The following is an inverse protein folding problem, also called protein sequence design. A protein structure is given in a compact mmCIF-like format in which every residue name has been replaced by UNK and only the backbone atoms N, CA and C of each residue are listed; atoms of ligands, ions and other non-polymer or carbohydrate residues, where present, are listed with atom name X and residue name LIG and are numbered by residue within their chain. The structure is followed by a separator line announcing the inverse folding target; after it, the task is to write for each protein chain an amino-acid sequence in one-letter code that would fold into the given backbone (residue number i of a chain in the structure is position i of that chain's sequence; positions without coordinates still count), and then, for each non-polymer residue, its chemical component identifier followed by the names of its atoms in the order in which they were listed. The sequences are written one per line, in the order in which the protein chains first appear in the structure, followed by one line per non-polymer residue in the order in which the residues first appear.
data_IF_505053001766
#
_entry.id   IF_505053001766
#
_cell.length_a   1.000
_cell.length_b   1.000
_cell.length_c   1.000
_cell.angle_alpha   90.00
_cell.angle_beta   90.00
_cell.angle_gamma   90.00
#
_symmetry.space_group_name_H-M   'P 1'
#
loop_
_entity.id
_entity.type
_entity.pdbx_description
1 polymer ?
#
# COMPACT_ATOMS: atom_id res chain seq x y z
N UNK A 1 -24.33 15.60 -24.98
CA UNK A 1 -24.23 15.59 -23.27
C UNK A 1 -23.62 16.60 -23.03
N UNK A 2 -24.38 17.22 -21.69
CA UNK A 2 -23.75 18.25 -21.27
C UNK A 2 -23.22 18.30 -20.69
N UNK A 3 -21.04 18.41 -20.53
CA UNK A 3 -20.86 18.93 -19.48
C UNK A 3 -20.97 19.43 -18.29
N UNK A 4 -21.33 19.02 -16.98
CA UNK A 4 -21.87 19.27 -16.10
C UNK A 4 -20.99 19.65 -14.97
N UNK A 5 -20.72 21.27 -15.32
CA UNK A 5 -19.83 21.55 -14.51
C UNK A 5 -20.44 22.25 -13.42
N UNK A 6 -20.72 21.20 -12.18
CA UNK A 6 -20.75 21.87 -10.54
C UNK A 6 -19.12 22.55 -10.45
N UNK A 7 -18.69 23.31 -9.43
CA UNK A 7 -17.24 23.63 -9.07
C UNK A 7 -17.42 22.42 -8.44
N UNK A 8 -16.85 21.43 -8.89
CA UNK A 8 -16.69 20.42 -8.33
C UNK A 8 -15.14 20.15 -6.97
N UNK A 9 -15.03 20.10 -6.03
CA UNK A 9 -14.43 19.87 -4.75
C UNK A 9 -13.58 21.73 -4.81
N UNK A 10 -13.21 21.93 -3.71
CA UNK A 10 -12.33 22.95 -3.47
C UNK A 10 -11.50 22.88 -2.39
N UNK A 11 -10.23 22.42 -2.37
CA UNK A 11 -9.04 23.01 -1.50
C UNK A 11 -9.51 24.39 -0.77
N UNK A 12 -9.19 24.22 0.11
CA UNK A 12 -9.30 25.49 0.84
C UNK A 12 -8.02 25.91 0.96
N UNK A 13 -7.07 26.63 0.55
CA UNK A 13 -5.76 27.23 0.74
C UNK A 13 -5.35 27.25 2.34
N UNK A 14 -3.90 26.51 2.51
CA UNK A 14 -3.57 26.33 3.88
C UNK A 14 -3.86 27.92 4.50
N UNK A 15 -4.69 27.95 5.65
CA UNK A 15 -5.00 28.78 7.02
C UNK A 15 -3.54 28.00 7.38
N UNK A 16 -2.30 28.40 7.07
CA UNK A 16 -1.30 28.01 7.69
C UNK A 16 -1.60 28.95 9.16
N UNK A 17 -1.07 28.10 10.00
CA UNK A 17 -1.23 29.02 11.39
C UNK A 17 -0.28 30.09 11.77
N UNK A 18 -0.67 30.95 11.27
CA UNK A 18 0.41 31.86 11.52
C UNK A 18 1.46 31.82 12.26
N UNK A 19 2.18 32.26 11.99
CA UNK A 19 3.65 31.66 12.88
C UNK A 19 3.58 33.04 14.29
N UNK A 20 2.49 33.85 14.80
CA UNK A 20 2.62 34.54 15.50
C UNK A 20 1.38 33.72 16.83
N UNK A 21 1.57 33.15 18.03
CA UNK A 21 1.63 32.93 19.08
C UNK A 21 1.28 31.19 18.90
N UNK A 22 2.09 30.96 19.40
CA UNK A 22 2.98 29.52 19.95
C UNK A 22 3.14 29.72 21.65
N UNK A 23 1.89 30.17 22.20
CA UNK A 23 1.09 30.39 23.18
C UNK A 23 0.65 28.98 23.47
N UNK A 24 1.49 28.47 24.29
CA UNK A 24 1.67 26.99 24.60
C UNK A 24 0.21 27.57 26.15
N UNK A 25 -1.21 27.04 25.55
CA UNK A 25 -1.76 26.56 26.09
C UNK A 25 -1.49 25.93 26.66
N UNK A 26 -0.78 25.35 27.88
CA UNK A 26 -0.60 24.31 28.62
C UNK A 26 -2.06 24.28 30.05
N UNK A 27 -3.12 24.19 29.13
CA UNK A 27 -4.06 23.82 29.48
C UNK A 27 -4.00 22.47 29.98
N UNK A 28 -3.02 21.59 30.96
CA UNK A 28 -3.02 20.36 31.69
C UNK A 28 -3.93 20.90 33.29
N UNK A 29 -5.53 20.90 32.70
CA UNK A 29 -6.24 20.33 33.92
C UNK A 29 -6.87 19.26 33.54
N UNK A 30 -6.83 18.47 34.02
CA UNK A 30 -7.46 17.45 34.69
C UNK A 30 -9.12 16.67 34.37
N UNK A 31 -8.40 15.96 33.31
CA UNK A 31 -9.94 15.49 32.04
C UNK A 31 -10.15 13.99 32.65
N UNK A 32 -10.99 14.16 34.06
CA UNK A 32 -11.82 12.87 34.13
C UNK A 32 -12.00 12.19 33.61
N UNK A 33 -12.11 10.83 33.87
CA UNK A 33 -12.47 9.71 33.11
C UNK A 33 -13.50 9.37 32.65
N UNK A 34 -14.31 10.23 31.69
CA UNK A 34 -15.36 10.08 31.21
C UNK A 34 -15.41 8.73 30.19
N UNK A 35 -16.16 7.44 30.73
CA UNK A 35 -16.61 6.15 30.08
C UNK A 35 -16.63 6.20 28.54
N UNK A 36 -16.21 5.96 28.12
CA UNK A 36 -16.44 6.00 26.18
C UNK A 36 -17.02 5.13 25.96
N UNK A 37 -18.54 5.36 26.33
CA UNK A 37 -19.25 4.09 25.23
C UNK A 37 -19.15 4.40 24.07
N UNK A 38 -18.19 3.35 23.59
CA UNK A 38 -18.16 3.01 21.65
C UNK A 38 -19.07 3.21 21.06
N UNK A 39 -19.56 4.51 21.39
CA UNK A 39 -21.11 4.94 20.22
C UNK A 39 -20.36 5.68 18.84
N UNK A 40 -20.99 4.92 18.36
CA UNK A 40 -20.41 5.41 16.62
C UNK A 40 -20.62 6.54 16.47
N UNK A 41 -19.69 7.79 16.55
CA UNK A 41 -19.69 8.76 16.73
C UNK A 41 -19.98 9.05 15.16
N UNK A 42 -21.30 9.42 14.95
CA UNK A 42 -21.91 9.85 13.27
C UNK A 42 -21.68 10.79 13.30
N UNK A 43 -21.37 11.21 11.91
CA UNK A 43 -20.98 12.62 11.86
C UNK A 43 -21.83 13.77 12.20
N UNK A 44 -22.08 14.64 12.90
CA UNK A 44 -22.79 15.06 13.91
C UNK A 44 -23.87 16.35 12.74
N UNK A 45 -24.90 15.75 12.37
CA UNK A 45 -25.90 16.54 11.64
C UNK A 45 -26.30 15.50 10.32
N UNK A 46 -25.49 14.07 10.27
CA UNK A 46 -26.27 13.03 9.08
C UNK A 46 -27.73 12.13 9.80
N UNK A 47 -28.61 12.27 8.65
CA UNK A 47 -29.48 11.56 9.00
C UNK A 47 -28.73 9.55 9.41
N UNK A 48 -29.72 8.88 9.91
CA UNK A 48 -29.30 7.41 9.73
C UNK A 48 -29.33 7.14 8.31
N UNK A 49 -30.11 7.00 7.17
CA UNK A 49 -29.80 6.99 6.17
C UNK A 49 -28.63 7.08 5.28
N UNK A 50 -28.26 8.82 5.67
CA UNK A 50 -27.05 9.00 4.74
C UNK A 50 -26.03 8.46 5.29
N UNK A 51 -25.79 8.33 6.43
CA UNK A 51 -24.84 7.46 7.26
C UNK A 51 -24.55 6.24 6.78
N UNK A 52 -25.82 5.38 6.92
CA UNK A 52 -25.50 4.17 5.92
C UNK A 52 -24.86 4.41 4.46
N UNK A 53 -25.30 5.27 4.08
CA UNK A 53 -25.45 5.09 2.62
C UNK A 53 -23.44 6.08 2.23
N UNK A 54 -23.12 6.72 3.46
CA UNK A 54 -21.91 6.74 3.19
C UNK A 54 -20.82 5.86 3.84
N UNK A 55 -21.21 4.95 4.26
CA UNK A 55 -20.55 3.90 5.28
C UNK A 55 -20.49 2.48 3.49
N UNK A 56 -21.43 2.62 3.06
CA UNK A 56 -21.38 2.13 1.83
C UNK A 56 -20.58 2.46 1.02
N UNK A 57 -20.61 3.88 0.62
CA UNK A 57 -19.65 4.50 -0.39
C UNK A 57 -18.41 4.09 -0.24
N UNK A 58 -17.90 4.62 1.13
CA UNK A 58 -16.72 4.14 1.84
C UNK A 58 -16.03 2.93 1.40
N UNK A 59 -16.90 1.80 1.66
CA UNK A 59 -16.16 0.64 1.35
C UNK A 59 -16.40 0.04 -0.05
N UNK A 60 -17.07 0.61 -0.78
CA UNK A 60 -17.34 0.56 -2.06
C UNK A 60 -16.05 1.62 -3.02
N UNK A 61 -15.33 2.71 -2.33
CA UNK A 61 -14.25 3.24 -2.53
C UNK A 61 -12.85 2.14 -2.09
N UNK A 62 -13.00 1.27 -0.79
CA UNK A 62 -11.87 1.10 -0.20
C UNK A 62 -11.62 -0.61 -1.26
N UNK A 63 -12.97 -0.84 -1.97
CA UNK A 63 -12.66 -2.28 -2.62
C UNK A 63 -12.64 -1.55 -4.37
N UNK A 64 -12.79 -0.82 -4.88
CA UNK A 64 -12.25 0.15 -6.19
C UNK A 64 -10.76 0.20 -5.66
N UNK A 65 -9.97 0.58 -4.99
CA UNK A 65 -8.62 0.69 -4.44
C UNK A 65 -8.13 -0.03 -4.63
N UNK A 66 -8.63 -1.51 -4.15
CA UNK A 66 -7.94 -2.69 -3.92
C UNK A 66 -8.20 -3.91 -5.49
N UNK A 67 -8.86 -3.03 -5.97
CA UNK A 67 -8.95 -3.60 -7.06
C UNK A 67 -8.22 -2.81 -8.30
N UNK A 68 -7.75 -1.51 -8.22
CA UNK A 68 -6.61 -0.98 -9.00
C UNK A 68 -5.54 -0.81 -8.75
N UNK A 69 -5.00 -1.10 -7.66
CA UNK A 69 -4.00 -1.27 -7.59
C UNK A 69 -3.36 -3.06 -7.59
N UNK A 70 -4.21 -3.64 -7.38
CA UNK A 70 -3.91 -5.06 -8.36
C UNK A 70 -3.85 -5.00 -9.98
N UNK A 71 -4.73 -4.21 -10.60
CA UNK A 71 -4.67 -4.26 -11.68
C UNK A 71 -3.14 -3.68 -12.25
N UNK A 72 -2.52 -2.30 -11.29
CA UNK A 72 -1.35 -1.89 -11.79
C UNK A 72 -0.36 -2.50 -11.34
N UNK A 73 -0.59 -3.23 -10.36
CA UNK A 73 0.96 -4.12 -10.36
C UNK A 73 0.70 -5.50 -11.60
N UNK A 74 -0.23 -5.84 -11.90
CA UNK A 74 0.05 -6.66 -12.72
C UNK A 74 0.18 -6.16 -14.22
N UNK A 75 0.15 -4.96 -14.35
CA UNK A 75 0.14 -4.36 -15.67
C UNK A 75 -0.95 -4.14 -16.48
N UNK A 76 -1.94 -4.39 -16.04
CA UNK A 76 -3.97 -4.27 -16.38
C UNK A 76 -4.39 -2.67 -16.95
N UNK A 77 -3.48 -1.82 -16.55
CA UNK A 77 -3.76 -0.67 -16.68
C UNK A 77 -3.44 0.84 -17.90
N UNK A 78 -2.74 -0.19 -18.54
CA UNK A 78 -1.82 0.80 -19.93
C UNK A 78 -3.37 2.28 -20.39
N UNK A 79 -4.41 1.55 -20.40
CA UNK A 79 -5.39 2.38 -21.49
C UNK A 79 -5.55 3.29 -20.60
N UNK A 80 -5.89 2.92 -19.68
CA UNK A 80 -6.51 4.03 -18.30
C UNK A 80 -5.44 4.98 -17.89
N UNK A 81 -3.78 4.43 -17.65
CA UNK A 81 -2.69 5.31 -17.25
C UNK A 81 -2.33 6.17 -18.75
N UNK A 82 -2.41 5.61 -19.17
CA UNK A 82 -2.55 6.70 -21.15
C UNK A 82 -3.44 7.76 -21.08
N UNK A 83 -4.64 7.42 -20.94
CA UNK A 83 -5.91 8.29 -20.74
C UNK A 83 -5.69 9.70 -19.91
N UNK A 84 -5.63 8.95 -18.82
CA UNK A 84 -5.42 9.82 -17.41
C UNK A 84 -3.93 10.77 -16.66
N UNK A 85 -2.81 9.55 -17.42
CA UNK A 85 -1.51 10.47 -17.32
C UNK A 85 -0.64 10.83 -18.49
N UNK A 86 -1.04 10.34 -19.76
CA UNK A 86 -0.42 10.59 -20.76
C UNK A 86 0.09 9.30 -20.96
N UNK A 87 0.36 9.15 -22.35
CA UNK A 87 0.52 8.18 -23.13
C UNK A 87 2.05 7.24 -22.74
N UNK A 88 3.07 7.86 -22.01
CA UNK A 88 3.98 7.53 -21.96
C UNK A 88 4.05 6.99 -20.45
N UNK A 89 2.98 7.25 -19.66
CA UNK A 89 2.96 6.78 -18.16
C UNK A 89 3.32 5.87 -17.67
N UNK A 90 2.55 4.91 -18.47
CA UNK A 90 2.45 3.60 -18.33
C UNK A 90 3.97 2.53 -18.72
N UNK A 91 4.65 3.27 -19.43
CA UNK A 91 6.22 2.52 -19.70
C UNK A 91 7.31 3.63 -18.53
N UNK A 92 7.01 4.24 -18.03
CA UNK A 92 8.05 5.13 -17.20
C UNK A 92 7.98 4.94 -15.91
N UNK A 93 9.13 4.81 -15.62
CA UNK A 93 9.09 4.22 -14.18
C UNK A 93 8.70 5.28 -13.05
N UNK A 94 9.47 6.44 -13.36
CA UNK A 94 8.85 7.92 -12.23
C UNK A 94 7.30 7.65 -12.37
N UNK A 95 7.08 7.60 -13.51
CA UNK A 95 5.26 8.36 -13.45
C UNK A 95 4.97 6.67 -12.81
N UNK A 96 4.85 5.14 -13.19
CA UNK A 96 4.39 4.58 -12.56
C UNK A 96 4.32 4.60 -10.92
N UNK A 97 6.00 4.96 -10.15
CA UNK A 97 5.99 4.82 -9.16
C UNK A 97 5.53 5.73 -8.22
N UNK A 98 5.26 6.86 -8.94
CA UNK A 98 4.12 8.23 -8.39
C UNK A 98 2.82 7.96 -8.30
N UNK A 99 2.17 7.04 -9.25
CA UNK A 99 0.58 6.96 -9.31
C UNK A 99 0.45 5.55 -8.07
N UNK A 100 1.63 5.08 -8.24
CA UNK A 100 1.72 3.79 -6.90
C UNK A 100 1.52 4.33 -5.24
N UNK A 101 2.66 5.14 -5.10
CA UNK A 101 2.33 6.15 -4.27
C UNK A 101 1.54 6.93 -3.54
N UNK A 102 0.69 7.34 -4.96
CA UNK A 102 -0.93 8.08 -4.61
C UNK A 102 -2.10 7.04 -4.35
N UNK A 103 -1.70 6.12 -4.60
CA UNK A 103 -2.68 4.87 -4.66
C UNK A 103 -2.34 4.46 -3.22
N UNK A 104 -1.21 3.88 -2.72
CA UNK A 104 -1.14 3.49 -1.69
C UNK A 104 -1.64 4.81 -0.54
N UNK A 105 -1.22 5.70 -0.89
CA UNK A 105 -1.56 6.85 0.30
C UNK A 105 -3.01 7.02 0.28
N UNK A 106 -3.94 7.05 -0.57
CA UNK A 106 -5.38 6.94 -0.84
C UNK A 106 -6.01 5.67 0.06
N UNK A 107 -5.72 4.47 -0.43
CA UNK A 107 -5.83 3.66 0.45
C UNK A 107 -6.08 3.36 2.35
N UNK A 108 -4.66 4.07 2.53
CA UNK A 108 -4.27 4.05 3.66
C UNK A 108 -5.78 4.97 3.95
N UNK A 109 -5.70 6.33 3.52
CA UNK A 109 -6.48 7.29 4.09
C UNK A 109 -8.04 6.81 4.24
N UNK A 110 -8.26 6.19 3.08
CA UNK A 110 -9.88 6.20 3.21
C UNK A 110 -10.58 5.05 4.33
N UNK A 111 -8.92 4.29 4.61
CA UNK A 111 -9.71 3.26 5.89
C UNK A 111 -9.51 4.02 7.66
N UNK A 112 -8.80 5.36 7.53
CA UNK A 112 -8.77 5.81 8.26
C UNK A 112 -9.23 7.33 8.66
N UNK A 113 -10.83 7.72 8.43
CA UNK A 113 -10.84 8.69 7.99
C UNK A 113 -12.21 8.90 8.99
N UNK A 114 -12.41 10.29 9.68
CA UNK A 114 -13.09 10.75 10.37
C UNK A 114 -14.22 11.72 9.21
N UNK A 115 -15.50 12.03 9.50
CA UNK A 115 -15.95 12.35 8.56
C UNK A 115 -17.36 13.87 9.23
N UNK A 116 -16.74 15.04 8.73
CA UNK A 116 -17.74 16.01 9.52
C UNK A 116 -19.11 16.64 8.44
N UNK A 117 -19.93 16.65 8.93
CA UNK A 117 -20.95 17.09 8.25
C UNK A 117 -22.51 17.81 8.83
N UNK A 118 -23.28 19.32 8.46
CA UNK A 118 -22.30 19.79 7.03
C UNK A 118 -21.26 19.88 7.42
N UNK A 119 -19.92 20.25 6.62
CA UNK A 119 -18.84 20.81 7.05
C UNK A 119 -19.32 22.52 7.24
N UNK A 120 -18.48 23.15 7.61
CA UNK A 120 -18.68 24.44 8.18
C UNK A 120 -18.06 25.65 6.99
N UNK A 121 -17.61 25.07 5.65
CA UNK A 121 -17.77 26.04 4.59
C UNK A 121 -18.03 24.92 3.08
N UNK A 122 -19.10 24.60 3.47
CA UNK A 122 -19.89 23.91 2.59
C UNK A 122 -20.98 25.10 1.58
N UNK A 123 -20.93 25.11 0.42
CA UNK A 123 -21.21 25.70 -0.59
C UNK A 123 -22.43 25.01 -1.33
N UNK A 124 -23.23 25.46 -1.85
CA UNK A 124 -24.35 24.42 -2.88
C UNK A 124 -23.83 23.83 -3.84
N UNK A 125 -23.02 24.18 -4.29
CA UNK A 125 -22.04 23.39 -5.68
C UNK A 125 -20.88 22.86 -4.88
N UNK A 126 -21.00 22.38 -3.48
CA UNK A 126 -19.28 21.68 -3.00
C UNK A 126 -19.71 20.22 -2.71
N UNK A 127 -19.06 19.50 -2.90
CA UNK A 127 -19.24 18.25 -2.72
C UNK A 127 -18.54 17.67 -1.25
N UNK A 128 -17.46 17.72 -1.24
CA UNK A 128 -16.58 17.85 0.33
C UNK A 128 -15.90 18.69 -0.17
N UNK A 129 -14.60 18.96 1.20
CA UNK A 129 -13.19 19.55 1.26
C UNK A 129 -12.79 19.01 1.37
N UNK A 130 -11.31 19.33 1.64
CA UNK A 130 -10.17 18.76 2.95
C UNK A 130 -9.57 19.65 3.33
N UNK A 131 -8.73 19.66 4.16
CA UNK A 131 -7.34 20.49 4.60
C UNK A 131 -6.31 19.67 4.58
N UNK A 132 -5.31 19.44 3.59
CA UNK A 132 -4.47 18.75 3.35
C UNK A 132 -3.40 19.04 4.67
N UNK A 133 -3.18 20.38 4.80
CA UNK A 133 -2.05 21.02 5.92
C UNK A 133 -2.44 21.91 6.71
N UNK A 134 -3.09 21.62 7.93
CA UNK A 134 -4.04 22.73 8.88
C UNK A 134 -3.75 22.12 9.81
N UNK A 135 -4.78 21.96 11.24
CA UNK A 135 -4.21 21.75 12.43
C UNK A 135 -4.49 20.16 12.86
N UNK A 136 -3.83 19.37 13.63
CA UNK A 136 -4.58 18.56 14.37
C UNK A 136 -5.55 18.77 15.29
N UNK A 137 -6.59 18.34 15.57
CA UNK A 137 -7.51 18.84 16.14
C UNK A 137 -8.10 17.60 17.11
N UNK A 138 -8.45 18.26 18.80
CA UNK A 138 -9.21 17.41 19.32
C UNK A 138 -10.84 16.93 19.29
N UNK A 139 -10.78 15.54 19.64
CA UNK A 139 -12.59 15.05 19.00
C UNK A 139 -13.25 16.33 19.46
N UNK A 140 -14.27 16.51 18.72
CA UNK A 140 -15.48 17.26 18.65
C UNK A 140 -15.30 18.77 18.60
N UNK A 141 -13.73 18.96 18.32
CA UNK A 141 -13.85 20.54 17.82
C UNK A 141 -13.21 20.91 16.11
N UNK A 142 -13.81 19.69 15.37
CA UNK A 142 -13.50 19.62 14.34
C UNK A 142 -14.54 20.47 13.17
N UNK A 143 -15.56 21.03 13.59
CA UNK A 143 -16.31 22.26 12.96
C UNK A 143 -16.10 23.70 13.73
N UNK A 144 -15.19 23.56 14.21
CA UNK A 144 -14.88 25.04 14.72
C UNK A 144 -13.58 26.11 14.07
N UNK A 145 -12.57 24.85 13.74
CA UNK A 145 -11.31 25.31 13.09
C UNK A 145 -11.11 24.02 11.88
N UNK A 146 -10.47 24.38 10.77
CA UNK A 146 -9.91 23.97 9.92
C UNK A 146 -8.88 22.33 10.59
N UNK A 147 -8.96 21.41 10.02
CA UNK A 147 -8.27 20.23 10.63
C UNK A 147 -8.16 19.08 9.81
N UNK A 148 -6.51 18.62 9.63
CA UNK A 148 -6.51 18.05 8.49
C UNK A 148 -6.66 16.38 9.67
N UNK A 149 -6.19 16.33 10.56
CA UNK A 149 -5.91 15.03 11.73
C UNK A 149 -7.11 15.12 12.81
N UNK A 150 -7.18 14.17 13.36
CA UNK A 150 -8.02 14.44 14.80
C UNK A 150 -6.72 13.76 15.66
N UNK A 151 -6.60 14.22 17.03
CA UNK A 151 -5.60 14.00 18.11
C UNK A 151 -5.11 12.84 18.75
N UNK A 152 -6.20 12.38 19.11
CA UNK A 152 -6.19 11.25 19.78
C UNK A 152 -6.49 9.64 18.60
N UNK A 153 -7.51 9.83 18.03
CA UNK A 153 -7.78 8.81 16.85
C UNK A 153 -6.57 8.57 15.26
N UNK A 154 -6.02 10.13 15.50
CA UNK A 154 -5.17 9.87 14.00
C UNK A 154 -6.16 10.24 12.57
N UNK A 155 -7.24 10.06 12.89
CA UNK A 155 -8.06 9.83 11.76
C UNK A 155 -7.35 11.06 10.74
N UNK A 156 -7.84 11.20 9.70
CA UNK A 156 -8.35 11.83 8.91
C UNK A 156 -9.35 13.19 8.61
N UNK A 157 -9.45 14.20 8.32
CA UNK A 157 -11.07 14.88 8.69
C UNK A 157 -11.44 15.42 7.55
N UNK A 158 -12.57 14.58 7.04
CA UNK A 158 -13.31 15.30 5.16
C UNK A 158 -14.70 15.75 5.82
N UNK A 159 -14.63 16.88 5.47
CA UNK A 159 -16.17 18.21 5.30
C UNK A 159 -16.81 17.48 4.14
N UNK A 160 -17.82 16.77 4.47
CA UNK A 160 -18.90 16.43 3.75
C UNK A 160 -20.18 17.48 3.56
N UNK A 161 -20.40 17.84 2.08
CA UNK A 161 -21.66 19.24 1.88
C UNK A 161 -22.75 18.60 1.53
N UNK A 162 -23.53 19.04 1.30
CA UNK A 162 -25.03 18.67 1.23
C UNK A 162 -25.21 17.70 -0.50
N UNK A 163 -24.60 18.32 -1.57
CA UNK A 163 -24.56 18.01 -2.72
C UNK A 163 -23.87 16.64 -2.75
N UNK A 164 -23.12 16.00 -1.68
CA UNK A 164 -22.43 14.64 -1.65
C UNK A 164 -23.51 14.02 -1.79
N UNK A 165 -24.45 13.69 -0.87
CA UNK A 165 -25.65 12.88 -0.81
C UNK A 165 -26.49 13.00 -1.89
N UNK A 166 -27.02 14.01 -2.44
CA UNK A 166 -27.53 14.79 -3.51
C UNK A 166 -27.13 13.78 -5.04
N UNK A 167 -26.08 13.11 -4.89
CA UNK A 167 -25.37 12.77 -6.50
C UNK A 167 -24.13 11.33 -5.59
N UNK A 168 -25.30 9.87 -5.71
CA UNK A 168 -24.75 9.15 -5.12
C UNK A 168 -23.75 8.11 -5.56
N UNK A 169 -23.87 8.90 -7.74
CA UNK A 169 -23.00 8.43 -8.53
C UNK A 169 -21.56 8.50 -8.50
N UNK A 170 -21.30 9.91 -7.38
CA UNK A 170 -20.00 10.72 -7.56
C UNK A 170 -19.57 10.88 -6.51
N UNK A 171 -19.99 10.09 -5.39
CA UNK A 171 -19.64 9.70 -3.96
C UNK A 171 -18.35 9.12 -3.75
N UNK A 172 -18.14 7.79 -4.69
CA UNK A 172 -16.78 7.31 -4.66
C UNK A 172 -15.58 8.29 -5.35
N UNK A 173 -15.98 8.53 -6.31
CA UNK A 173 -15.26 9.72 -7.42
C UNK A 173 -14.81 10.88 -6.05
N UNK A 174 -15.32 11.25 -5.30
CA UNK A 174 -15.22 12.38 -4.50
C UNK A 174 -14.50 11.83 -3.23
N UNK A 175 -15.13 10.67 -2.69
CA UNK A 175 -13.62 10.16 -1.87
C UNK A 175 -12.41 9.97 -2.11
N UNK A 176 -12.19 9.37 -2.79
CA UNK A 176 -10.86 9.03 -4.10
C UNK A 176 -10.59 10.29 -4.12
N UNK A 177 -10.95 11.24 -4.51
CA UNK A 177 -10.71 13.32 -4.99
C UNK A 177 -10.23 13.48 -3.80
N UNK A 178 -11.11 13.25 -3.15
CA UNK A 178 -10.59 13.98 -1.76
C UNK A 178 -9.19 13.64 -0.91
N UNK A 179 -9.53 12.05 -0.92
CA UNK A 179 -8.22 11.47 -0.44
C UNK A 179 -7.18 11.54 -1.10
N UNK A 180 -6.75 12.01 -2.30
CA UNK A 180 -5.52 11.99 -2.60
C UNK A 180 -5.19 13.30 -2.41
N UNK A 181 -5.53 14.78 -1.84
CA UNK A 181 -5.04 15.33 -1.30
C UNK A 181 -4.01 15.45 -0.11
N UNK A 182 -5.06 14.44 0.82
CA UNK A 182 -4.17 14.02 1.83
C UNK A 182 -3.20 13.38 2.42
N UNK A 183 -2.60 12.95 3.54
CA UNK A 183 -1.31 12.30 3.98
C UNK A 183 -0.48 12.41 3.35
N UNK A 184 0.51 11.31 2.54
CA UNK A 184 1.64 11.72 1.86
C UNK A 184 1.13 12.13 0.07
N UNK A 185 0.37 11.84 -0.22
CA UNK A 185 -0.38 12.08 -1.53
C UNK A 185 0.05 13.22 -2.14
N UNK A 186 -0.64 14.32 -1.36
CA UNK A 186 -0.94 15.73 -1.75
C UNK A 186 -1.27 16.09 -3.15
N UNK A 187 -1.84 15.68 -3.50
CA UNK A 187 -2.20 16.13 -5.29
C UNK A 187 -3.18 17.61 -4.98
N UNK A 188 -3.25 18.23 -5.87
CA UNK A 188 -3.77 19.25 -6.07
C UNK A 188 -4.91 19.62 -7.61
N UNK A 189 -5.83 20.63 -6.78
CA UNK A 189 -6.42 20.96 -7.84
C UNK A 189 -6.08 21.35 -8.84
N UNK A 190 -5.13 21.41 -9.78
CA UNK A 190 -4.71 21.86 -10.56
C UNK A 190 -5.34 23.04 -11.61
N UNK A 191 -4.47 23.98 -12.18
CA UNK A 191 -4.83 25.16 -12.53
C UNK A 191 -4.62 24.48 -14.58
N UNK A 192 -5.59 24.70 -15.42
CA UNK A 192 -5.06 24.08 -16.55
C UNK A 192 -6.08 25.09 -17.72
N UNK A 193 -5.29 26.19 -18.65
CA UNK A 193 -6.20 26.66 -19.61
C UNK A 193 -6.77 27.54 -18.54
N UNK A 194 -6.30 28.48 -17.61
CA UNK A 194 -7.47 29.47 -17.26
C UNK A 194 -8.25 29.29 -15.98
N UNK A 195 -8.34 27.76 -15.42
CA UNK A 195 -9.09 27.32 -14.83
C UNK A 195 -8.94 26.02 -14.08
N UNK A 196 -9.66 25.53 -13.06
CA UNK A 196 -9.12 24.20 -12.42
C UNK A 196 -9.34 23.30 -13.58
N UNK A 197 -8.53 22.42 -13.66
CA UNK A 197 -8.57 20.68 -14.25
C UNK A 197 -9.55 20.02 -13.89
N UNK A 198 -10.89 20.26 -13.65
CA UNK A 198 -12.13 19.62 -13.72
C UNK A 198 -12.73 19.09 -14.56
N UNK A 199 -13.49 17.72 -14.56
CA UNK A 199 -14.07 16.93 -15.43
C UNK A 199 -13.15 16.20 -16.16
N UNK A 200 -14.15 15.25 -16.80
CA UNK A 200 -13.58 14.53 -17.35
C UNK A 200 -12.76 14.46 -18.57
N UNK A 201 -13.09 15.70 -19.23
CA UNK A 201 -12.64 16.44 -20.63
C UNK A 201 -11.93 16.91 -20.72
N UNK A 202 -11.55 17.79 -19.31
CA UNK A 202 -10.32 18.49 -19.29
C UNK A 202 -9.09 18.22 -18.56
N UNK A 203 -9.66 16.75 -17.89
CA UNK A 203 -8.48 15.94 -17.28
C UNK A 203 -7.73 15.36 -18.27
N UNK A 204 -8.44 15.04 -19.37
CA UNK A 204 -7.86 14.03 -20.63
C UNK A 204 -6.86 14.84 -21.68
N UNK A 205 -7.73 16.51 -21.62
CA UNK A 205 -6.97 17.43 -22.17
C UNK A 205 -5.25 17.36 -21.64
N UNK A 206 -5.15 17.87 -20.20
CA UNK A 206 -4.52 17.76 -19.05
C UNK A 206 -3.20 16.58 -19.42
N UNK A 207 -3.83 15.39 -19.65
CA UNK A 207 -2.90 14.28 -19.62
C UNK A 207 -2.66 14.59 -20.61
N UNK A 208 -3.00 14.79 -21.85
CA UNK A 208 -2.23 15.02 -23.52
C UNK A 208 -1.36 16.28 -23.31
N UNK A 209 -1.68 17.00 -22.78
CA UNK A 209 -0.98 18.20 -23.15
C UNK A 209 0.83 18.34 -21.89
N UNK A 210 -0.32 18.24 -20.64
CA UNK A 210 0.87 17.98 -19.77
C UNK A 210 1.08 16.89 -18.57
N UNK A 211 1.42 15.27 -18.67
CA UNK A 211 1.00 14.69 -18.35
C UNK A 211 2.06 14.78 -16.42
N UNK A 212 2.80 15.56 -16.47
CA UNK A 212 3.47 15.80 -15.10
C UNK A 212 2.60 16.63 -14.44
N UNK A 213 2.12 17.23 -15.09
CA UNK A 213 1.12 18.06 -13.97
C UNK A 213 -0.81 17.00 -14.01
N UNK A 214 -0.86 16.45 -15.03
CA UNK A 214 -2.00 15.35 -14.62
C UNK A 214 -1.31 14.60 -13.16
N UNK A 215 -0.36 13.94 -13.06
CA UNK A 215 -0.07 13.37 -12.01
C UNK A 215 -0.12 13.95 -11.07
N UNK A 216 -0.43 15.59 -10.53
CA UNK A 216 -0.56 15.99 -9.31
C UNK A 216 -1.89 16.38 -9.27
N UNK A 217 -3.00 15.67 -10.39
CA UNK A 217 -4.12 16.38 -9.98
C UNK A 217 -4.68 15.63 -9.56
N UNK A 218 -5.67 15.45 -8.55
CA UNK A 218 -6.97 14.76 -7.74
C UNK A 218 -8.04 14.15 -8.28
N UNK A 219 -8.21 15.15 -10.03
CA UNK A 219 -9.08 14.54 -10.52
C UNK A 219 -9.14 13.63 -11.40
N UNK A 220 -7.49 13.69 -12.01
CA UNK A 220 -7.17 12.57 -12.83
C UNK A 220 -6.98 11.00 -12.10
N UNK A 221 -6.34 11.29 -10.73
CA UNK A 221 -6.26 10.04 -9.88
C UNK A 221 -7.87 9.18 -9.64
N UNK A 222 -8.99 10.23 -9.92
CA UNK A 222 -10.26 10.30 -9.40
C UNK A 222 -10.93 9.13 -10.59
N UNK A 223 -10.93 9.23 -11.47
CA UNK A 223 -10.87 8.84 -12.78
C UNK A 223 -10.03 7.63 -13.31
N UNK A 224 -9.11 7.82 -13.33
CA UNK A 224 -8.11 6.59 -13.28
C UNK A 224 -8.59 5.71 -12.29
N UNK A 225 -8.99 6.05 -11.19
CA UNK A 225 -9.16 4.94 -10.25
C UNK A 225 -10.78 3.96 -10.73
N UNK A 226 -11.52 5.00 -10.86
CA UNK A 226 -13.33 4.49 -11.35
C UNK A 226 -12.97 3.89 -12.62
N UNK A 227 -12.25 4.22 -13.41
CA UNK A 227 -12.29 3.62 -15.04
C UNK A 227 -11.58 2.21 -14.63
N UNK A 228 -10.71 2.38 -14.28
CA UNK A 228 -9.68 0.79 -13.88
C UNK A 228 -10.79 -0.05 -13.03
N UNK A 229 -11.41 0.28 -12.20
CA UNK A 229 -11.91 -0.32 -11.25
C UNK A 229 -13.23 -1.40 -11.86
N UNK A 230 -14.28 -0.34 -12.63
CA UNK A 230 -15.02 -0.24 -13.62
C UNK A 230 -14.40 -1.20 -14.88
N UNK A 231 -13.69 -1.23 -15.31
CA UNK A 231 -13.54 -2.02 -16.95
C UNK A 231 -12.69 -3.58 -16.65
N UNK A 232 -12.36 -3.74 -14.73
CA UNK A 232 -11.18 -4.67 -14.20
C UNK A 232 -12.33 -5.73 -13.98
N UNK A 233 -14.00 -4.75 -13.70
CA UNK A 233 -15.10 -5.53 -12.80
C UNK A 233 -16.12 -5.81 -13.99
N UNK A 234 -15.73 -5.53 -15.57
CA UNK A 234 -16.55 -5.97 -16.54
C UNK A 234 -16.52 -6.49 -17.46
N UNK A 235 -15.08 -6.85 -17.46
CA UNK A 235 -13.97 -7.82 -17.39
C UNK A 235 -14.17 -9.17 -17.24
N UNK A 236 -14.74 -9.19 -15.91
CA UNK A 236 -15.21 -10.13 -14.90
C UNK A 236 -16.85 -10.61 -15.73
N UNK A 237 -17.12 -10.37 -15.65
CA UNK A 237 -19.06 -9.93 -16.37
C UNK A 237 -19.00 -10.57 -17.68
N UNK A 238 -18.20 -10.25 -18.64
CA UNK A 238 -18.38 -10.45 -20.19
C UNK A 238 -17.93 -11.50 -20.31
N UNK A 239 -16.57 -12.07 -19.50
CA UNK A 239 -16.92 -14.15 -18.87
C UNK A 239 -17.98 -14.14 -17.75
N UNK A 240 -19.22 -14.65 -18.88
CA UNK A 240 -20.26 -14.75 -18.23
C UNK A 240 -20.43 -16.54 -17.48
N UNK A 241 -21.42 -16.47 -16.81
CA UNK A 241 -21.52 -18.03 -16.38
C UNK A 241 -21.07 -19.34 -17.08
N UNK A 242 -20.33 -18.89 -18.29
CA UNK A 242 -19.93 -19.93 -18.99
C UNK A 242 -18.14 -20.47 -17.91
N UNK A 243 -18.18 -21.15 -17.47
CA UNK A 243 -17.60 -22.05 -16.81
C UNK A 243 -16.32 -21.57 -17.41
N UNK A 244 -15.40 -21.03 -17.09
CA UNK A 244 -14.01 -21.63 -17.05
C UNK A 244 -13.92 -22.49 -16.49
N UNK A 245 -14.19 -23.77 -16.71
CA UNK A 245 -14.07 -24.87 -15.87
C UNK A 245 -12.76 -24.97 -15.39
N UNK A 246 -12.21 -25.21 -14.68
CA UNK A 246 -10.88 -25.85 -13.72
C UNK A 246 -9.92 -26.12 -15.69
N UNK A 247 -8.65 -25.66 -15.87
CA UNK A 247 -7.91 -26.19 -16.65
C UNK A 247 -7.66 -27.52 -16.88
N UNK A 248 -7.83 -28.39 -17.68
CA UNK A 248 -7.85 -29.55 -17.79
C UNK A 248 -6.81 -30.79 -16.93
N UNK A 249 -5.43 -30.41 -16.85
CA UNK A 249 -4.71 -30.94 -15.52
C UNK A 249 -5.29 -30.65 -14.56
N UNK A 250 -6.26 -29.93 -13.60
CA UNK A 250 -6.78 -29.90 -12.50
C UNK A 250 -7.47 -31.03 -11.97
N UNK A 251 -7.35 -31.33 -10.60
CA UNK A 251 -8.14 -32.90 -10.07
C UNK A 251 -9.55 -32.79 -10.10
N UNK A 252 -10.21 -31.50 -10.63
CA UNK A 252 -11.65 -31.25 -10.71
C UNK A 252 -11.94 -30.29 -12.11
N UNK A 253 -13.10 -30.66 -12.44
CA UNK A 253 -13.48 -29.72 -14.08
C UNK A 253 -14.09 -28.52 -13.74
N UNK A 254 -14.59 -27.95 -12.48
CA UNK A 254 -14.69 -26.51 -11.88
C UNK A 254 -13.97 -26.42 -10.76
N UNK A 255 -14.35 -25.23 -10.51
CA UNK A 255 -13.71 -24.40 -8.99
C UNK A 255 -14.93 -24.70 -8.06
N UNK A 256 -14.31 -24.52 -7.24
CA UNK A 256 -14.62 -24.87 -6.02
C UNK A 256 -15.47 -23.77 -5.52
N UNK A 257 -16.20 -23.45 -4.39
CA UNK A 257 -17.32 -22.89 -3.98
C UNK A 257 -16.27 -21.21 -3.81
N UNK A 258 -15.36 -20.81 -2.93
CA UNK A 258 -14.35 -19.82 -3.65
C UNK A 258 -13.69 -19.25 -4.79
N UNK A 259 -14.14 -20.54 -5.78
CA UNK A 259 -13.76 -19.84 -7.64
C UNK A 259 -12.36 -20.66 -7.41
N UNK A 260 -11.95 -21.52 -6.72
CA UNK A 260 -10.01 -21.89 -6.77
C UNK A 260 -10.46 -23.42 -7.52
N UNK A 261 -9.56 -23.68 -7.92
CA UNK A 261 -9.26 -25.21 -8.62
C UNK A 261 -7.98 -25.88 -7.83
N UNK A 262 -8.18 -26.72 -7.79
CA UNK A 262 -6.99 -28.26 -7.47
C UNK A 262 -6.32 -28.40 -8.12
N UNK A 263 -5.02 -28.90 -7.73
CA UNK A 263 -4.32 -29.40 -8.03
C UNK A 263 -4.15 -31.20 -7.81
N UNK A 264 -3.90 -32.14 -8.77
CA UNK A 264 -3.82 -33.38 -8.54
C UNK A 264 -3.31 -34.08 -7.06
N UNK A 265 -3.52 -34.88 -6.55
CA UNK A 265 -3.28 -35.59 -5.33
C UNK A 265 -1.57 -35.39 -5.74
N UNK A 266 -0.96 -36.12 -6.62
CA UNK A 266 0.30 -36.37 -6.93
C UNK A 266 0.98 -35.50 -7.21
N UNK A 267 0.23 -33.87 -7.55
CA UNK A 267 0.91 -33.03 -8.30
C UNK A 267 0.85 -31.38 -7.34
N UNK A 268 1.60 -30.77 -7.85
CA UNK A 268 2.18 -29.70 -6.86
C UNK A 268 1.71 -28.43 -7.85
N UNK A 269 0.70 -26.96 -7.69
CA UNK A 269 0.63 -26.32 -8.58
C UNK A 269 2.25 -25.33 -8.22
N UNK A 270 2.34 -24.64 -9.77
CA UNK A 270 3.46 -23.57 -9.83
C UNK A 270 2.75 -22.23 -10.19
N UNK A 271 3.83 -21.38 -10.57
CA UNK A 271 3.07 -20.14 -10.42
C UNK A 271 4.85 -19.51 -11.70
N UNK A 272 4.64 -19.70 -12.68
CA UNK A 272 6.06 -19.14 -13.26
C UNK A 272 7.08 -20.16 -12.77
N UNK A 273 7.26 -21.14 -12.59
CA UNK A 273 8.41 -22.52 -12.35
C UNK A 273 8.56 -22.15 -10.69
N UNK A 274 7.65 -21.30 -9.78
CA UNK A 274 7.85 -21.10 -8.30
C UNK A 274 6.84 -21.87 -7.36
N UNK A 275 7.14 -22.52 -6.72
CA UNK A 275 6.05 -23.72 -6.03
C UNK A 275 5.31 -22.08 -5.53
N UNK A 276 3.67 -23.14 -5.66
CA UNK A 276 2.66 -22.11 -5.33
C UNK A 276 1.55 -21.52 -6.51
N UNK A 277 0.59 -21.17 -5.92
CA UNK A 277 -0.13 -20.41 -7.08
C UNK A 277 -1.18 -19.51 -6.11
N UNK A 278 -1.62 -18.44 -6.83
CA UNK A 278 -2.80 -17.21 -6.45
C UNK A 278 -3.68 -18.51 -6.14
N UNK A 279 -4.74 -17.71 -5.03
CA UNK A 279 -5.97 -18.32 -5.35
C UNK A 279 -6.86 -17.81 -4.08
N UNK A 280 -7.77 -17.66 -4.69
CA UNK A 280 -9.25 -16.68 -4.38
C UNK A 280 -9.35 -15.77 -2.93
N UNK A 281 -9.07 -16.90 -1.99
CA UNK A 281 -8.79 -15.93 -0.75
C UNK A 281 -7.91 -15.40 -0.23
N UNK A 282 -6.80 -15.24 -1.45
CA UNK A 282 -5.83 -14.94 -0.42
C UNK A 282 -4.95 -13.90 -2.20
N UNK A 283 -5.39 -13.71 -3.13
CA UNK A 283 -4.82 -13.14 -4.28
C UNK A 283 -4.74 -11.63 -3.22
N UNK A 284 -5.34 -11.16 -2.40
CA UNK A 284 -4.98 -9.85 -2.14
C UNK A 284 -4.19 -9.96 -0.90
N UNK A 285 -3.50 -10.31 -0.60
CA UNK A 285 -2.57 -11.11 0.73
C UNK A 285 -1.09 -11.46 0.39
N UNK A 286 -1.15 -11.71 -1.39
CA UNK A 286 0.31 -12.20 -1.64
C UNK A 286 0.88 -13.79 -1.36
N UNK A 287 -0.28 -14.58 -0.79
CA UNK A 287 -0.18 -15.62 -0.13
C UNK A 287 -0.24 -17.04 -1.09
N UNK A 288 0.76 -17.84 -1.43
CA UNK A 288 0.40 -19.08 -2.41
C UNK A 288 0.35 -20.29 -1.94
N UNK A 289 -0.92 -21.12 -2.74
CA UNK A 289 -0.91 -22.78 -2.18
C UNK A 289 -0.25 -23.33 -2.88
N UNK A 290 0.48 -24.42 -2.33
CA UNK A 290 0.91 -25.17 -3.22
C UNK A 290 0.08 -26.48 -3.79
N UNK A 291 -0.84 -26.25 -3.74
CA UNK A 291 -2.59 -27.42 -3.72
C UNK A 291 -3.56 -26.53 -4.29
N UNK A 292 -3.78 -25.38 -4.62
CA UNK A 292 -4.95 -24.33 -4.65
C UNK A 292 -4.24 -23.56 -5.82
N UNK A 293 -5.20 -22.99 -6.45
CA UNK A 293 -5.24 -22.06 -7.54
C UNK A 293 -6.43 -21.11 -8.22
N UNK A 294 -6.40 -19.89 -8.36
CA UNK A 294 -7.90 -19.82 -9.01
C UNK A 294 -7.87 -19.87 -10.47
N UNK A 295 -9.52 -20.08 -10.22
CA UNK A 295 -9.72 -20.72 -11.66
C UNK A 295 -9.50 -19.03 -12.87
N UNK A 296 -9.11 -18.27 -12.69
CA UNK A 296 -8.61 -17.16 -13.46
C UNK A 296 -7.29 -17.19 -13.76
N UNK A 297 -6.24 -17.55 -12.97
CA UNK A 297 -4.90 -17.69 -12.64
C UNK A 297 -4.28 -18.20 -14.06
N UNK A 298 -4.11 -18.10 -15.17
CA UNK A 298 -3.41 -18.71 -16.64
C UNK A 298 -2.44 -18.89 -16.28
N UNK A 299 -1.60 -18.59 -15.31
CA UNK A 299 0.30 -18.62 -15.10
C UNK A 299 0.41 -19.95 -14.41
N UNK A 300 -0.52 -20.81 -14.03
CA UNK A 300 -0.67 -21.69 -12.99
C UNK A 300 -0.50 -23.05 -13.81
N UNK A 301 0.23 -23.91 -13.63
CA UNK A 301 0.78 -25.07 -13.95
C UNK A 301 0.12 -26.08 -12.47
N UNK A 302 -0.04 -27.79 -12.92
CA UNK A 302 -0.01 -28.51 -12.08
C UNK A 302 1.32 -29.60 -12.28
N UNK A 303 2.26 -29.40 -11.61
CA UNK A 303 3.34 -30.05 -11.77
C UNK A 303 3.60 -31.68 -10.60
N UNK A 304 3.86 -32.15 -11.19
CA UNK A 304 4.59 -33.68 -10.22
C UNK A 304 5.13 -33.68 -8.93
N UNK A 305 4.54 -33.98 -7.93
CA UNK A 305 5.77 -33.67 -6.47
C UNK A 305 6.88 -34.62 -7.32
N UNK A 306 7.81 -33.65 -6.87
CA UNK A 306 9.54 -34.52 -6.93
C UNK A 306 9.37 -35.32 -5.30
N UNK A 307 9.19 -36.08 -5.22
CA UNK A 307 9.15 -36.75 -4.39
C UNK A 307 10.54 -37.13 -3.61
N UNK A 308 11.06 -36.19 -2.60
CA UNK A 308 12.20 -35.88 -2.29
C UNK A 308 12.94 -36.91 -1.50
N UNK A 309 11.84 -37.82 -1.41
CA UNK A 309 12.15 -39.25 -0.40
C UNK A 309 13.03 -40.16 -0.96
N UNK A 310 12.68 -40.56 -2.29
CA UNK A 310 13.16 -41.54 -2.81
C UNK A 310 13.92 -41.86 -3.47
N UNK A 311 14.42 -40.44 -4.37
CA UNK A 311 15.21 -39.78 -5.30
C UNK A 311 16.89 -39.64 -4.67
N UNK A 312 16.98 -39.65 -2.46
CA UNK A 312 17.81 -39.48 -2.11
C UNK A 312 18.99 -40.86 -1.22
N UNK A 313 18.82 -41.72 -2.26
CA UNK A 313 19.62 -42.81 -1.57
C UNK A 313 20.13 -43.71 -3.38
N UNK A 314 20.23 -43.34 -4.54
CA UNK A 314 20.40 -44.18 -5.38
C UNK A 314 20.91 -43.18 -6.46
N UNK A 315 20.44 -41.47 -6.00
CA UNK A 315 20.63 -40.53 -7.22
C UNK A 315 21.60 -39.16 -6.21
N UNK A 316 22.07 -39.64 -5.30
CA UNK A 316 23.18 -39.38 -4.20
C UNK A 316 24.27 -39.32 -4.95
N UNK A 317 24.01 -40.96 -5.96
CA UNK A 317 25.80 -41.38 -6.75
C UNK A 317 25.47 -40.93 -8.27
N UNK A 318 24.15 -40.65 -8.49
CA UNK A 318 24.34 -40.23 -10.21
C UNK A 318 24.15 -38.95 -10.76
N UNK A 319 23.28 -38.46 -9.79
CA UNK A 319 23.14 -36.81 -10.29
C UNK A 319 24.11 -36.41 -8.69
N UNK A 320 25.54 -36.50 -8.62
CA UNK A 320 25.91 -36.01 -8.26
C UNK A 320 25.94 -34.64 -8.42
N UNK A 321 25.25 -33.58 -7.74
CA UNK A 321 25.65 -32.11 -7.48
C UNK A 321 26.88 -31.62 -8.67
N UNK A 322 25.93 -31.29 -9.72
CA UNK A 322 26.07 -29.94 -10.46
C UNK A 322 25.19 -29.17 -8.83
N UNK A 323 26.05 -28.91 -8.02
CA UNK A 323 26.15 -27.56 -6.91
C UNK A 323 26.29 -26.35 -8.40
N UNK A 324 25.10 -25.75 -8.38
CA UNK A 324 24.81 -24.87 -8.89
C UNK A 324 26.41 -23.66 -8.46
N UNK A 325 26.79 -23.48 -8.97
CA UNK A 325 28.41 -23.07 -8.58
C UNK A 325 27.48 -21.55 -8.48
N UNK A 326 27.69 -21.38 -7.24
CA UNK A 326 27.28 -19.87 -7.23
C UNK A 326 28.60 -18.56 -8.18
N UNK A 327 27.38 -17.92 -8.05
CA UNK A 327 27.68 -16.71 -9.42
C UNK A 327 29.06 -16.21 -9.36
N UNK A 328 29.77 -15.94 -10.05
CA UNK A 328 31.34 -15.20 -10.21
C UNK A 328 31.09 -13.78 -9.08
N UNK A 329 29.99 -13.87 -8.90
CA UNK A 329 30.34 -12.10 -7.83
C UNK A 329 30.04 -13.06 -6.52
N UNK A 330 30.03 -14.16 -6.29
CA UNK A 330 29.37 -14.49 -5.15
C UNK A 330 30.85 -14.77 -4.14
N UNK A 331 30.66 -14.93 -2.68
CA UNK A 331 31.80 -15.24 -1.85
C UNK A 331 32.75 -15.91 -1.92
N UNK A 332 31.99 -17.23 -2.60
CA UNK A 332 32.34 -18.70 -2.62
C UNK A 332 31.82 -19.28 -3.93
N UNK A 333 32.95 -19.97 -4.57
CA UNK A 333 31.86 -20.59 -5.87
C UNK A 333 30.98 -21.90 -5.84
N UNK A 334 31.14 -22.55 -4.22
CA UNK A 334 30.55 -23.40 -4.34
C UNK A 334 29.09 -22.48 -3.03
N UNK A 335 28.34 -23.16 -3.52
CA UNK A 335 27.48 -23.11 -2.00
C UNK A 335 27.20 -23.76 -0.92
N UNK A 336 26.60 -23.38 0.41
CA UNK A 336 26.63 -23.78 1.46
C UNK A 336 25.93 -25.22 1.81
N UNK A 337 25.82 -25.84 2.94
CA UNK A 337 25.16 -27.18 3.03
C UNK A 337 23.92 -26.60 2.93
N UNK A 338 22.89 -25.32 3.14
CA UNK A 338 21.98 -25.41 3.20
C UNK A 338 21.53 -25.58 1.21
N UNK A 339 22.41 -25.31 0.54
CA UNK A 339 22.29 -24.29 -1.07
C UNK A 339 22.31 -23.41 -1.33
N UNK A 340 22.64 -22.17 -0.55
CA UNK A 340 22.75 -20.64 -0.31
C UNK A 340 24.67 -20.39 -0.98
N UNK A 341 24.15 -19.46 -1.50
CA UNK A 341 25.78 -18.80 -1.81
C UNK A 341 25.44 -17.37 -0.93
N UNK A 342 26.59 -16.67 -0.56
CA UNK A 342 26.65 -15.50 0.14
C UNK A 342 27.78 -14.57 -1.04
N UNK A 343 27.07 -13.03 -0.75
CA UNK A 343 28.20 -11.70 -1.29
C UNK A 343 29.81 -11.74 -0.24
N UNK A 344 30.81 -10.94 -0.91
CA UNK A 344 31.64 -11.05 -0.37
C UNK A 344 31.78 -9.66 0.31
N UNK A 345 32.57 -9.51 1.16
CA UNK A 345 32.47 -8.58 2.48
C UNK A 345 31.71 -7.60 2.40
N UNK A 346 31.79 -6.76 2.03
CA UNK A 346 30.51 -5.63 2.47
C UNK A 346 29.38 -5.54 1.47
N UNK A 347 29.23 -6.36 0.45
CA UNK A 347 28.33 -6.53 -0.34
C UNK A 347 27.00 -7.06 -0.01
N UNK A 348 25.22 -6.38 -0.81
CA UNK A 348 24.50 -6.72 -0.02
C UNK A 348 23.88 -7.76 -1.16
N UNK A 349 23.24 -8.55 -0.87
CA UNK A 349 22.06 -9.29 -1.65
C UNK A 349 21.15 -8.27 -2.21
N UNK A 350 20.60 -8.00 -3.67
CA UNK A 350 19.84 -7.61 -4.08
C UNK A 350 18.61 -8.08 -5.45
N UNK A 351 17.54 -8.04 -4.84
CA UNK A 351 16.55 -9.17 -5.88
C UNK A 351 15.41 -7.99 -6.51
N UNK A 352 15.68 -7.93 -7.90
CA UNK A 352 15.33 -6.92 -8.92
C UNK A 352 15.17 -5.09 -8.42
N UNK A 353 16.36 -5.49 -7.74
CA UNK A 353 16.65 -3.44 -7.19
C UNK A 353 16.71 -3.53 -5.71
N UNK A 354 15.61 -4.25 -5.18
CA UNK A 354 15.73 -4.74 -3.49
C UNK A 354 16.65 -5.25 -2.52
N UNK A 355 16.56 -4.49 -1.50
CA UNK A 355 17.47 -5.59 -0.68
C UNK A 355 17.34 -6.52 0.07
N UNK A 356 17.76 -7.50 -0.46
CA UNK A 356 17.28 -8.72 0.16
C UNK A 356 17.14 -10.07 -1.22
N UNK A 357 17.51 -11.25 -1.09
CA UNK A 357 16.77 -12.24 -1.76
C UNK A 357 16.76 -13.81 -1.29
N UNK A 358 15.71 -14.41 -1.68
CA UNK A 358 15.33 -15.53 -1.73
C UNK A 358 16.31 -16.36 -0.94
N UNK A 359 16.20 -17.31 -0.38
CA UNK A 359 17.67 -18.40 0.38
C UNK A 359 16.82 -19.40 0.73
N UNK A 360 17.50 -20.41 0.88
CA UNK A 360 16.80 -21.72 1.23
C UNK A 360 16.08 -22.12 2.36
N UNK A 361 16.12 -20.74 3.24
CA UNK A 361 14.69 -20.91 4.30
C UNK A 361 13.70 -20.23 3.67
N UNK A 362 13.53 -19.01 2.62
CA UNK A 362 13.14 -18.63 2.02
C UNK A 362 11.69 -19.06 1.89
N UNK A 363 11.95 -20.11 1.44
CA UNK A 363 10.62 -21.22 0.98
C UNK A 363 9.76 -21.65 1.95
N UNK A 364 10.45 -21.75 3.53
CA UNK A 364 9.64 -21.89 4.97
C UNK A 364 9.44 -20.80 5.59
N UNK A 365 9.80 -19.76 5.74
CA UNK A 365 9.57 -18.58 6.01
C UNK A 365 8.79 -17.44 5.64
N UNK A 366 8.92 -17.16 4.18
CA UNK A 366 8.86 -15.85 3.49
C UNK A 366 9.86 -14.99 3.61
N UNK A 367 10.72 -15.24 4.05
CA UNK A 367 11.89 -14.09 4.48
C UNK A 367 13.17 -13.94 3.75
N UNK A 368 13.37 -12.94 3.54
CA UNK A 368 14.76 -12.38 2.52
C UNK A 368 15.88 -12.60 3.44
N UNK A 369 16.63 -12.57 2.77
CA UNK A 369 18.63 -12.24 3.50
C UNK A 369 18.94 -11.16 2.66
N UNK A 370 19.53 -10.45 3.06
CA UNK A 370 20.46 -9.43 2.24
C UNK A 370 22.28 -10.01 2.32
N UNK A 371 21.96 -10.80 2.66
CA UNK A 371 23.58 -11.75 2.93
C UNK A 371 23.63 -12.49 1.97
N UNK A 372 22.86 -13.85 2.15
CA UNK A 372 22.50 -15.55 1.77
C UNK A 372 21.33 -15.16 0.31
N UNK A 373 21.31 -16.33 -0.75
CA UNK A 373 20.66 -15.87 -1.93
C UNK A 373 20.97 -17.29 -2.29
N UNK A 374 19.85 -18.18 -2.77
CA UNK A 374 20.07 -19.59 -3.24
C UNK A 374 20.72 -19.42 -4.52
N UNK A 375 21.54 -20.66 -4.59
CA UNK A 375 22.13 -20.92 -5.72
C UNK A 375 21.70 -21.09 -6.89
N UNK A 376 20.56 -21.56 -7.12
CA UNK A 376 19.40 -21.02 -8.21
C UNK A 376 18.36 -19.65 -8.43
N UNK A 377 18.59 -19.04 -7.77
CA UNK A 377 18.73 -17.51 -7.65
C UNK A 377 19.06 -16.55 -8.59
N UNK A 378 18.87 -16.71 -10.43
CA UNK A 378 19.82 -15.88 -11.01
C UNK A 378 19.30 -14.23 -10.98
N UNK A 379 18.64 -14.04 -10.77
CA UNK A 379 17.77 -12.78 -10.48
C UNK A 379 18.51 -11.83 -9.14
N UNK A 380 19.05 -12.53 -8.64
CA UNK A 380 19.74 -12.11 -7.37
C UNK A 380 21.15 -11.67 -7.43
N UNK A 381 21.92 -10.56 -7.24
CA UNK A 381 22.71 -9.73 -7.84
C UNK A 381 23.37 -9.23 -6.57
N UNK A 382 24.62 -9.43 -5.91
CA UNK A 382 25.59 -9.23 -4.97
C UNK A 382 26.11 -7.64 -5.63
N UNK A 383 25.22 -6.14 -4.95
CA UNK A 383 25.98 -5.08 -5.05
C UNK A 383 26.86 -4.75 -4.26
N UNK A 384 27.56 -3.48 -4.10
CA UNK A 384 27.98 -2.48 -3.01
C UNK A 384 27.15 -1.98 -2.46
N UNK A 385 26.84 -2.16 -1.01
CA UNK A 385 25.66 -1.80 -0.30
C UNK A 385 25.63 -0.38 -0.49
N UNK A 386 24.66 0.38 -1.22
CA UNK A 386 24.60 1.32 -1.94
C UNK A 386 25.02 2.68 -1.25
N UNK A 387 26.46 3.29 -1.69
CA UNK A 387 27.08 3.99 -0.63
C UNK A 387 25.77 4.72 -0.68
N UNK A 388 25.92 4.72 1.24
CA UNK A 388 24.44 5.72 1.66
C UNK A 388 24.72 6.88 0.36
N UNK A 389 23.06 7.21 0.13
CA UNK A 389 23.53 8.67 -0.39
C UNK A 389 24.22 9.73 0.09
N UNK A 390 25.17 10.50 -0.21
CA UNK A 390 25.98 11.45 0.73
C UNK A 390 24.79 12.78 1.31
N UNK A 391 23.78 12.10 2.25
CA UNK A 391 22.97 12.87 3.37
C UNK A 391 24.18 13.84 3.98
N UNK A 392 24.31 14.74 2.94
CA UNK A 392 25.18 15.84 4.51
C UNK A 392 24.16 15.76 5.37
N UNK A 393 24.57 15.78 6.70
CA UNK A 393 24.67 15.42 7.85
C UNK A 393 23.03 16.41 8.26
N UNK A 394 21.86 15.37 8.08
CA UNK A 394 21.25 15.69 8.73
C UNK A 394 21.55 14.63 10.01
N UNK A 395 22.34 14.87 10.83
CA UNK A 395 22.51 13.76 11.94
C UNK A 395 21.17 13.12 12.91
N UNK A 396 20.86 12.30 11.74
CA UNK A 396 19.89 11.28 11.66
C UNK A 396 20.11 10.24 13.58
N UNK A 397 19.81 10.93 14.80
CA UNK A 397 19.63 10.47 15.84
C UNK A 397 18.38 9.72 16.14
N UNK A 398 18.98 8.29 17.42
CA UNK A 398 17.59 7.75 17.57
C UNK A 398 16.85 8.50 18.56
N UNK A 399 16.19 8.56 19.74
CA UNK A 399 15.08 9.05 20.59
C UNK A 399 16.55 8.98 21.83
N UNK A 400 16.59 9.79 22.91
CA UNK A 400 16.77 9.52 24.01
C UNK A 400 16.81 8.39 24.80
N UNK A 401 15.29 7.97 24.35
CA UNK A 401 14.95 6.33 25.34
C UNK A 401 15.83 5.54 24.83
N UNK A 402 16.50 5.46 23.37
CA UNK A 402 17.62 4.50 22.85
C UNK A 402 18.34 4.28 23.52
N UNK A 403 19.12 2.92 23.61
CA UNK A 403 20.12 2.73 24.26
C UNK A 403 21.38 3.04 23.38
N UNK A 404 21.37 3.91 22.23
CA UNK A 404 22.73 4.76 21.83
C UNK A 404 22.05 5.55 20.71
N UNK A 405 22.45 6.58 21.02
CA UNK A 405 21.94 8.18 19.99
C UNK A 405 22.19 7.64 18.44
N UNK A 406 23.00 6.91 17.80
CA UNK A 406 23.15 6.73 16.41
C UNK A 406 22.22 5.44 16.14
N UNK A 407 21.59 5.29 14.81
CA UNK A 407 21.14 3.97 14.80
C UNK A 407 22.04 2.84 14.39
N UNK A 408 21.58 1.96 13.84
CA UNK A 408 22.35 0.57 14.12
C UNK A 408 22.79 0.15 12.17
N UNK A 409 23.50 -0.53 11.91
CA UNK A 409 23.66 -0.46 10.21
C UNK A 409 22.32 -0.94 9.63
N UNK A 410 21.28 -1.54 10.37
CA UNK A 410 20.06 -1.33 9.29
C UNK A 410 19.21 -0.37 9.38
N UNK A 411 19.77 0.43 9.93
CA UNK A 411 18.59 1.85 10.66
C UNK A 411 17.35 2.08 11.65
N UNK A 412 18.15 0.97 12.44
CA UNK A 412 17.61 0.80 14.07
C UNK A 412 18.28 1.49 15.07
N UNK A 413 17.09 1.58 15.61
CA UNK A 413 17.80 2.41 17.09
C UNK A 413 17.03 1.08 18.01
N UNK A 414 17.80 0.70 18.89
CA UNK A 414 18.02 -0.09 19.97
C UNK A 414 17.39 -0.08 21.07
N UNK A 415 16.33 -0.38 22.22
CA UNK A 415 15.74 -0.21 23.19
C UNK A 415 16.69 -1.04 24.36
N UNK A 416 17.09 -0.39 25.56
CA UNK A 416 17.52 -0.94 26.34
C UNK A 416 17.13 -2.44 27.11
N UNK A 417 18.04 -2.91 27.44
CA UNK A 417 17.83 -4.78 28.18
C UNK A 417 16.16 -4.56 28.75
N UNK A 418 16.11 -3.55 29.48
CA UNK A 418 14.77 -4.14 30.26
C UNK A 418 13.66 -2.74 29.84
N UNK A 419 13.89 -2.54 28.29
CA UNK A 419 12.55 -2.14 27.57
C UNK A 419 12.48 -2.46 26.56
N UNK A 420 11.26 -2.73 26.21
CA UNK A 420 10.58 -2.58 25.42
C UNK A 420 10.28 -1.34 24.15
N UNK A 421 10.28 -1.23 22.77
CA UNK A 421 9.59 -0.32 21.89
C UNK A 421 8.00 -0.88 21.83
N UNK A 422 7.87 1.16 22.30
CA UNK A 422 5.86 0.99 22.58
C UNK A 422 5.77 2.05 21.32
N UNK A 423 4.94 1.99 20.05
CA UNK A 423 3.92 2.79 19.13
C UNK A 423 2.75 2.69 19.72
N UNK A 424 2.54 4.15 20.16
CA UNK A 424 0.63 4.16 20.23
C UNK A 424 0.48 3.15 21.22
N UNK A 425 0.72 2.98 22.43
CA UNK A 425 1.00 2.24 23.62
C UNK A 425 0.63 0.55 23.37
N UNK A 426 1.15 -0.04 22.54
CA UNK A 426 1.17 -1.30 21.56
C UNK A 426 2.51 -1.52 21.84
N UNK A 427 2.91 -2.62 22.37
CA UNK A 427 4.09 -3.25 22.25
C UNK A 427 4.71 -3.79 20.85
N UNK A 428 5.30 -3.20 20.46
CA UNK A 428 6.73 -3.37 18.89
C UNK A 428 6.51 -2.26 18.40
N UNK A 429 7.46 -2.19 17.48
CA UNK A 429 7.27 -0.98 16.62
C UNK A 429 7.94 -1.43 15.12
N UNK A 430 7.95 -0.75 13.95
CA UNK A 430 8.36 -1.06 12.56
C UNK A 430 9.91 -1.39 12.84
N UNK A 431 10.37 -1.83 11.74
CA UNK A 431 11.96 -2.06 11.93
C UNK A 431 11.99 -1.26 10.04
N UNK A 432 13.91 -0.86 9.86
CA UNK A 432 14.15 -0.18 8.76
C UNK A 432 14.25 -1.23 7.64
N UNK A 433 13.79 -2.61 7.71
CA UNK A 433 13.79 -3.85 6.76
C UNK A 433 12.60 -3.72 6.27
N UNK A 434 11.44 -3.52 7.05
CA UNK A 434 9.89 -2.85 6.40
C UNK A 434 8.65 -2.62 7.02
N UNK A 435 7.93 -1.90 6.44
CA UNK A 435 6.92 -1.20 7.60
C UNK A 435 5.65 -2.50 8.55
N UNK A 436 5.73 -3.96 7.51
CA UNK A 436 5.05 -4.75 7.87
C UNK A 436 6.13 -5.53 9.19
N UNK A 437 7.49 -5.59 9.44
CA UNK A 437 8.12 -6.21 10.51
C UNK A 437 8.38 -5.20 11.68
N UNK A 438 7.97 -6.12 12.84
CA UNK A 438 7.53 -5.35 14.32
C UNK A 438 8.86 -6.33 15.10
N UNK A 439 9.59 -5.18 15.57
CA UNK A 439 10.47 -5.71 16.78
C UNK A 439 10.05 -4.97 18.27
N UNK A 440 10.33 -5.53 19.24
CA UNK A 440 10.32 -5.45 20.35
C UNK A 440 11.27 -4.62 21.15
N UNK A 441 12.57 -4.54 20.89
CA UNK A 441 13.78 -4.12 21.36
C UNK A 441 14.51 -3.13 20.06
N UNK A 442 14.01 -2.93 18.57
CA UNK A 442 14.25 -2.48 17.44
C UNK A 442 13.10 -1.40 17.14
N UNK A 443 13.31 -0.51 16.33
CA UNK A 443 12.81 0.35 15.71
C UNK A 443 13.14 1.29 14.64
N UNK A 444 12.50 1.06 13.13
CA UNK A 444 13.53 2.42 12.33
C UNK A 444 13.75 3.49 13.06
N UNK A 445 14.60 3.87 12.60
CA UNK A 445 14.94 5.63 13.38
C UNK A 445 14.22 6.74 11.93
N UNK A 446 13.41 6.19 11.75
CA UNK A 446 12.62 7.42 10.84
C UNK A 446 10.53 7.22 11.29
N UNK A 447 10.89 6.14 12.31
CA UNK A 447 9.83 5.62 12.92
C UNK A 447 9.40 7.05 14.24
N UNK A 448 8.88 8.11 13.95
CA UNK A 448 8.65 9.20 15.17
C UNK A 448 7.54 9.07 16.14
N UNK A 449 7.59 7.78 16.09
CA UNK A 449 5.65 7.08 17.06
C UNK A 449 6.64 6.26 18.25
N UNK A 450 7.63 5.63 17.74
CA UNK A 450 8.14 4.84 18.87
C UNK A 450 9.00 5.42 19.47
N UNK A 451 9.34 4.61 21.03
CA UNK A 451 9.96 5.01 21.97
C UNK A 451 10.45 3.69 22.95
N UNK A 452 11.40 3.68 23.98
CA UNK A 452 11.47 2.62 24.35
C UNK A 452 10.54 3.02 26.09
N UNK A 453 9.85 2.35 26.46
CA UNK A 453 9.35 2.14 27.66
C UNK A 453 10.12 0.81 28.76
N UNK A 454 9.66 0.67 29.95
CA UNK A 454 10.38 0.03 31.04
C UNK A 454 9.60 -1.20 30.87
N UNK A 455 10.00 -2.52 30.40
CA UNK A 455 8.83 -4.00 30.51
C UNK A 455 8.41 -4.02 31.49
N UNK A 456 7.46 -3.32 32.50
CA UNK A 456 6.63 -3.62 33.84
C UNK A 456 5.96 -4.95 34.15
#
# INVERSE_FOLDING_TARGET
MVERVANLFRIYPTERPGSSSSEAEDDDEDDEEEGVTGFLQTASGMTPSEARLNKQKEELAKAYMGIVIRAFSGRQTQAQMSRWFGTRAFSDQLSRKEILRVLNSVDHMISNVVYVYPGPKCKPNTYAYVYPQAYTCKEGKQSSRPCTTMRHSKKYVFYLCPLYFQRPAEMVETLVHEGSHHATAFTDDVDFEGRTAYGRSTCQKLARADPALALKNADNFCYYIQDTATQTSDSRTEAGPGSSGCPNFASVSHPDRDGDCKCPHAKQCFYEGTLGCPFSITATKNTYSPAYFSSQCKGCTCETKIDTTTTTTTIALAIGAAKSRCPAFAALSTPDREGDCSCYGQMVCTFRGDVGCPYARTRQTGRYSDLYFHSSCSECLCTRRPTRPSWKEATIRCPSSALTKAPDSEGDCHCPRDHLCSYENETGCPVAAGPSLHSHRYFDVNCTGCECIPDS
#
